data_IF_000177897232
#
_entry.id   IF_000177897232
#
_cell.length_a   1.000
_cell.length_b   1.000
_cell.length_c   1.000
_cell.angle_alpha   90.00
_cell.angle_beta   90.00
_cell.angle_gamma   90.00
#
_symmetry.space_group_name_H-M   'P 1'
#
loop_
_entity.id
_entity.type
_entity.pdbx_description
1 polymer ?
#
# COMPACT_ATOMS: atom_id res chain seq x y z
N UNK A 1 -5.05 20.75 -10.39
CA UNK A 1 -3.81 21.06 -8.37
C UNK A 1 -4.26 19.34 -8.26
N UNK A 2 -2.79 19.13 -8.94
CA UNK A 2 -2.57 17.77 -8.27
C UNK A 2 -1.56 17.49 -7.14
N UNK A 3 -2.00 17.16 -6.14
CA UNK A 3 -1.02 16.79 -5.42
C UNK A 3 -1.74 15.71 -4.04
N UNK A 4 -2.13 15.27 -4.31
CA UNK A 4 -2.48 13.72 -3.94
C UNK A 4 -1.12 12.54 -4.28
N UNK A 5 -0.57 12.75 -3.44
CA UNK A 5 0.57 11.29 -4.01
C UNK A 5 -0.43 9.85 -3.59
N UNK A 6 -1.41 9.56 -4.06
CA UNK A 6 -2.33 8.24 -3.53
C UNK A 6 -0.97 6.65 -4.09
N UNK A 7 -0.32 7.08 -3.16
CA UNK A 7 1.21 6.05 -3.65
C UNK A 7 0.77 4.58 -3.15
N UNK A 8 -0.99 4.31 -2.88
CA UNK A 8 -0.67 2.89 -3.29
C UNK A 8 -1.89 2.29 -2.86
N UNK A 9 -3.13 2.12 -3.49
CA UNK A 9 -4.14 1.60 -2.72
C UNK A 9 -4.14 0.15 -2.75
N UNK A 10 -4.81 -1.02 -1.72
CA UNK A 10 -4.76 -2.32 -2.16
C UNK A 10 -6.18 -3.01 -1.65
N UNK A 11 -6.66 -4.04 -1.95
CA UNK A 11 -7.70 -4.75 -1.21
C UNK A 11 -7.16 -6.40 -1.14
N UNK A 12 -7.84 -7.25 0.30
CA UNK A 12 -7.58 -7.89 0.27
C UNK A 12 -8.73 -8.90 0.65
N UNK A 13 -9.25 -10.11 0.01
CA UNK A 13 -10.57 -11.00 0.34
C UNK A 13 -10.17 -12.48 0.31
N UNK A 14 -10.33 -12.91 0.97
CA UNK A 14 -10.56 -14.43 1.62
C UNK A 14 -11.90 -15.00 0.20
N UNK A 15 -12.09 -14.57 -0.84
CA UNK A 15 -12.83 -14.89 -1.92
C UNK A 15 -14.26 -15.57 -1.68
N UNK A 16 -15.10 -15.08 0.20
CA UNK A 16 -16.05 -15.92 0.28
C UNK A 16 -17.15 -14.60 1.46
N UNK A 17 -16.12 -14.37 2.10
CA UNK A 17 -16.95 -13.82 2.85
C UNK A 17 -16.49 -11.92 3.91
N UNK A 18 -14.55 -12.32 3.41
CA UNK A 18 -14.30 -11.22 4.10
C UNK A 18 -13.38 -10.29 2.88
N UNK A 19 -13.20 -8.94 3.43
CA UNK A 19 -12.97 -7.96 2.50
C UNK A 19 -12.39 -6.76 2.95
N UNK A 20 -10.97 -6.01 2.84
CA UNK A 20 -10.18 -5.67 3.59
C UNK A 20 -10.06 -4.19 2.62
N UNK A 21 -10.22 -3.24 2.70
CA UNK A 21 -9.50 -2.08 1.75
C UNK A 21 -8.28 -1.50 2.56
N UNK A 22 -7.23 -1.24 2.31
CA UNK A 22 -6.14 -0.37 2.89
C UNK A 22 -5.61 0.71 1.41
N UNK A 23 -5.53 2.00 2.28
CA UNK A 23 -4.53 2.94 1.23
C UNK A 23 -3.63 3.34 2.09
N UNK A 24 -2.68 3.08 1.20
CA UNK A 24 -1.27 3.54 1.78
C UNK A 24 -0.82 5.40 1.33
N UNK A 25 -0.48 6.75 2.65
CA UNK A 25 -0.39 7.98 1.84
C UNK A 25 1.61 7.96 2.25
N UNK A 26 1.92 8.79 1.17
CA UNK A 26 3.32 9.02 1.59
C UNK A 26 3.17 10.66 1.78
N UNK A 27 3.57 10.92 3.15
CA UNK A 27 3.82 11.96 3.34
C UNK A 27 5.32 12.80 2.90
N UNK A 28 5.47 12.78 1.92
CA UNK A 28 6.58 12.86 1.27
C UNK A 28 6.92 14.09 -0.18
N UNK A 29 7.06 15.19 0.06
CA UNK A 29 7.07 16.38 -1.08
C UNK A 29 7.98 15.61 -1.79
N UNK A 30 7.43 15.77 -3.31
CA UNK A 30 7.65 14.82 -4.25
C UNK A 30 9.57 15.81 -5.15
N UNK A 31 10.01 14.65 -4.46
CA UNK A 31 11.72 14.14 -5.19
C UNK A 31 11.25 12.89 -5.36
N UNK A 32 11.02 12.76 -6.79
CA UNK A 32 10.76 11.57 -7.18
C UNK A 32 11.99 10.49 -7.77
N UNK A 33 13.33 10.84 -7.80
CA UNK A 33 14.52 10.40 -7.86
C UNK A 33 15.29 9.98 -6.11
N UNK A 34 14.81 10.20 -5.62
CA UNK A 34 15.21 9.66 -3.80
C UNK A 34 14.17 9.04 -3.05
N UNK A 35 13.06 8.78 -3.52
CA UNK A 35 11.56 7.99 -3.01
C UNK A 35 11.39 6.93 -3.68
N UNK A 36 11.81 6.40 -4.78
CA UNK A 36 11.94 5.56 -5.55
C UNK A 36 12.40 4.06 -4.25
N UNK A 37 13.33 4.12 -3.88
CA UNK A 37 13.66 2.85 -2.93
C UNK A 37 12.50 2.86 -2.00
N UNK A 38 12.26 3.78 -1.28
CA UNK A 38 11.23 3.79 -0.12
C UNK A 38 9.97 2.86 -0.50
N UNK A 39 9.50 4.02 -2.13
CA UNK A 39 8.20 2.79 -2.57
C UNK A 39 8.41 1.44 -2.94
N UNK A 40 9.02 0.90 -3.06
CA UNK A 40 9.77 -0.59 -3.26
C UNK A 40 9.76 -1.34 -1.99
N UNK A 41 10.31 -0.65 -0.60
CA UNK A 41 10.31 -1.39 0.64
C UNK A 41 8.90 -1.30 1.03
N UNK A 42 7.65 -0.46 0.75
CA UNK A 42 6.44 -0.17 1.26
C UNK A 42 5.90 -0.95 0.66
N UNK A 43 5.78 -1.60 -1.04
CA UNK A 43 5.45 -2.49 -1.59
C UNK A 43 5.43 -3.89 -1.12
N UNK A 44 7.21 -4.41 -0.58
CA UNK A 44 7.03 -5.62 -0.28
C UNK A 44 6.46 -5.48 1.13
N UNK A 45 6.54 -4.66 1.84
CA UNK A 45 5.84 -4.38 3.27
C UNK A 45 3.87 -4.77 3.36
N UNK A 46 3.53 -4.29 2.02
CA UNK A 46 2.19 -4.17 1.62
C UNK A 46 2.31 -5.78 1.37
N UNK A 47 3.01 -6.27 0.53
CA UNK A 47 2.93 -7.96 0.26
C UNK A 47 3.17 -8.65 1.10
N UNK A 48 4.03 -8.37 2.38
CA UNK A 48 3.90 -9.47 3.39
C UNK A 48 2.98 -9.10 4.35
N UNK A 49 2.15 -8.28 4.60
CA UNK A 49 0.98 -7.94 5.17
C UNK A 49 -0.20 -8.37 4.55
N UNK A 50 0.01 -8.38 3.43
CA UNK A 50 -1.49 -9.39 2.73
C UNK A 50 -1.14 -10.39 2.87
N UNK A 51 0.14 -11.42 2.84
CA UNK A 51 0.42 -12.91 3.31
C UNK A 51 0.05 -13.37 4.86
N UNK A 52 0.76 -12.76 5.33
CA UNK A 52 0.33 -12.67 7.09
C UNK A 52 -1.16 -12.53 7.37
N UNK A 53 -2.44 -12.33 6.68
CA UNK A 53 -3.55 -11.86 6.79
C UNK A 53 -4.23 -13.33 7.21
N UNK A 54 -4.58 -13.56 8.28
CA UNK A 54 -5.40 -14.56 8.60
C UNK A 54 -6.94 -14.53 9.16
N UNK A 55 -8.07 -14.51 8.20
CA UNK A 55 -8.68 -14.91 8.96
C UNK A 55 -9.61 -15.33 10.07
N UNK A 56 -10.32 -14.83 10.69
CA UNK A 56 -10.91 -15.76 12.16
C UNK A 56 -12.41 -16.11 11.89
#
# INVERSE_FOLDING_TARGET
DGNAATNSQFYVTDSTRHFITGSVYFYAKPNFDSIMPAASYIKNDMQRLMETLEWK
#
